data_IF_171819613296
#
_entry.id   IF_171819613296
#
_cell.length_a   1.000
_cell.length_b   1.000
_cell.length_c   1.000
_cell.angle_alpha   90.00
_cell.angle_beta   90.00
_cell.angle_gamma   90.00
#
_symmetry.space_group_name_H-M   'P 1'
#
loop_
_entity.id
_entity.type
_entity.pdbx_description
1 polymer ?
#
# COMPACT_ATOMS: atom_id res chain seq x y z
N UNK A 1 63.24 -23.45 -26.36
CA UNK A 1 62.50 -22.38 -26.22
C UNK A 1 61.30 -22.78 -25.63
N UNK A 2 60.53 -22.44 -24.02
CA UNK A 2 60.13 -23.20 -23.52
C UNK A 2 58.52 -22.23 -23.20
N UNK A 3 57.98 -21.66 -23.96
CA UNK A 3 56.37 -20.86 -23.95
C UNK A 3 55.77 -21.39 -22.40
N UNK A 4 56.06 -20.52 -21.21
CA UNK A 4 54.60 -20.67 -20.27
C UNK A 4 53.48 -19.34 -20.70
N UNK A 5 52.39 -20.82 -20.49
CA UNK A 5 51.32 -19.93 -21.20
C UNK A 5 50.89 -19.63 -19.44
N UNK A 6 50.70 -18.36 -19.42
CA UNK A 6 49.64 -17.85 -18.29
C UNK A 6 48.07 -18.02 -18.36
N UNK A 7 47.55 -18.87 -17.51
CA UNK A 7 46.01 -18.84 -17.27
C UNK A 7 46.35 -17.85 -16.39
N UNK A 8 45.31 -16.73 -16.94
CA UNK A 8 44.53 -16.03 -16.38
C UNK A 8 43.29 -16.12 -15.54
N UNK A 9 42.65 -16.10 -14.24
CA UNK A 9 41.63 -17.18 -13.90
C UNK A 9 40.64 -15.86 -13.35
N UNK A 10 39.72 -15.25 -14.09
CA UNK A 10 39.02 -13.91 -13.80
C UNK A 10 38.23 -15.12 -12.97
N UNK A 11 38.28 -14.25 -11.38
CA UNK A 11 37.32 -14.70 -10.51
C UNK A 11 36.29 -13.96 -11.06
N UNK A 12 34.94 -14.08 -11.05
CA UNK A 12 33.45 -13.28 -11.17
C UNK A 12 33.14 -13.72 -9.74
N UNK A 13 33.46 -12.14 -8.84
CA UNK A 13 32.83 -12.20 -7.85
C UNK A 13 31.14 -11.29 -7.92
N UNK A 14 30.62 -13.36 -7.16
CA UNK A 14 29.21 -12.53 -7.98
C UNK A 14 28.52 -11.82 -6.21
N UNK A 15 27.96 -10.61 -6.69
CA UNK A 15 27.50 -9.95 -5.01
C UNK A 15 26.13 -10.61 -5.14
N UNK A 16 26.15 -11.06 -3.97
CA UNK A 16 24.47 -11.66 -3.96
C UNK A 16 23.60 -10.25 -4.01
N UNK A 17 22.71 -10.67 -4.84
CA UNK A 17 21.24 -9.86 -5.55
C UNK A 17 20.59 -9.35 -3.73
N UNK A 18 20.81 -8.38 -2.87
CA UNK A 18 20.08 -8.27 -1.58
C UNK A 18 18.73 -8.14 -2.40
N UNK A 19 17.96 -9.29 -1.73
CA UNK A 19 16.60 -9.09 -2.33
C UNK A 19 15.99 -7.67 -1.42
N UNK A 20 15.77 -6.61 -2.42
CA UNK A 20 15.01 -5.92 -1.70
C UNK A 20 13.39 -6.07 -0.73
N UNK A 21 13.52 -5.79 0.33
CA UNK A 21 12.06 -6.05 1.05
C UNK A 21 11.65 -4.99 0.65
N UNK A 22 10.10 -5.47 0.40
CA UNK A 22 8.96 -4.98 0.04
C UNK A 22 8.29 -4.61 1.57
N UNK A 23 8.38 -3.26 1.64
CA UNK A 23 8.11 -1.97 2.58
C UNK A 23 6.37 -2.46 3.16
N UNK A 24 6.22 -2.08 4.66
CA UNK A 24 4.95 -2.09 4.84
C UNK A 24 3.78 -1.68 4.57
N UNK A 25 3.72 -0.15 3.46
CA UNK A 25 2.80 0.70 2.72
C UNK A 25 2.78 0.02 1.13
N UNK A 26 4.17 -0.54 0.67
CA UNK A 26 4.07 -0.85 -0.25
C UNK A 26 3.09 -2.71 -0.28
N UNK A 27 3.59 -2.97 0.55
CA UNK A 27 2.40 -4.31 1.11
C UNK A 27 0.71 -4.08 1.33
N UNK A 28 0.29 -2.96 1.85
CA UNK A 28 -0.95 -2.77 2.14
C UNK A 28 -1.43 -2.40 0.30
N UNK A 29 -0.61 -1.21 -0.28
CA UNK A 29 -1.30 -1.38 -1.56
C UNK A 29 -1.20 -2.84 -2.75
N UNK A 30 -0.49 -3.60 -2.25
CA UNK A 30 -0.19 -4.89 -3.47
C UNK A 30 -0.87 -5.85 -2.95
N UNK A 31 -1.16 -6.04 -1.60
CA UNK A 31 -2.89 -6.59 -0.57
C UNK A 31 -3.66 -6.71 -1.02
N UNK A 32 -4.42 -4.90 -1.63
CA UNK A 32 -5.39 -4.48 -1.40
C UNK A 32 -5.78 -4.35 -3.47
N UNK A 33 -4.59 -4.45 -4.09
CA UNK A 33 -4.65 -4.77 -5.46
C UNK A 33 -5.20 -6.05 -5.81
N UNK A 34 -4.37 -6.84 -4.96
CA UNK A 34 -4.64 -8.81 -5.34
C UNK A 34 -6.38 -8.59 -5.07
N UNK A 35 -6.55 -8.12 -3.70
CA UNK A 35 -7.79 -7.95 -3.02
C UNK A 35 -9.32 -8.05 -3.98
N UNK A 36 -8.57 -6.40 -4.71
CA UNK A 36 -9.89 -6.26 -5.17
C UNK A 36 -9.94 -6.71 -6.83
N UNK A 37 -8.34 -7.51 -7.41
CA UNK A 37 -8.61 -8.63 -8.29
C UNK A 37 -9.22 -10.21 -8.29
N UNK A 38 -8.94 -9.93 -6.95
CA UNK A 38 -10.01 -11.86 -6.34
C UNK A 38 -11.43 -11.62 -6.76
N UNK A 39 -12.11 -10.42 -5.88
CA UNK A 39 -13.18 -10.06 -6.18
C UNK A 39 -13.83 -9.73 -7.41
N UNK A 40 -13.32 -9.09 -8.08
CA UNK A 40 -13.21 -9.28 -9.62
C UNK A 40 -13.64 -10.61 -10.44
N UNK A 41 -12.51 -11.55 -10.13
CA UNK A 41 -12.76 -12.63 -10.44
C UNK A 41 -13.54 -13.65 -9.75
N UNK A 42 -13.90 -13.04 -8.85
CA UNK A 42 -14.67 -14.27 -7.81
C UNK A 42 -13.46 -15.36 -7.57
N UNK A 43 -12.90 -14.97 -7.00
CA UNK A 43 -11.57 -16.10 -6.51
C UNK A 43 -11.57 -16.15 -5.00
N UNK A 44 -11.70 -16.80 -4.10
CA UNK A 44 -11.56 -16.69 -2.93
C UNK A 44 -10.27 -16.87 -2.65
N UNK A 45 -9.61 -17.64 -3.65
CA UNK A 45 -7.58 -18.35 -3.22
C UNK A 45 -6.97 -16.52 -3.20
N UNK A 46 -7.26 -16.15 -4.23
CA UNK A 46 -6.67 -14.55 -4.47
C UNK A 46 -7.21 -13.45 -3.46
N UNK A 47 -8.04 -13.81 -2.82
CA UNK A 47 -8.90 -13.12 -1.87
C UNK A 47 -7.83 -13.19 -0.10
N UNK A 48 -7.75 -14.83 -0.65
CA UNK A 48 -7.31 -15.41 1.08
C UNK A 48 -5.63 -14.97 0.97
N UNK A 49 -4.97 -14.82 -0.47
CA UNK A 49 -3.50 -14.85 -0.07
C UNK A 49 -3.64 -12.90 -0.17
N UNK A 50 -4.20 -12.15 -0.74
CA UNK A 50 -4.07 -10.93 -0.14
C UNK A 50 -4.57 -10.67 1.25
N UNK A 51 -5.35 -11.47 1.99
CA UNK A 51 -5.99 -11.22 3.39
C UNK A 51 -4.53 -11.57 4.41
N UNK A 52 -3.56 -13.08 3.81
CA UNK A 52 -2.56 -12.81 4.29
C UNK A 52 -1.12 -11.88 4.20
N UNK A 53 -1.36 -11.50 3.15
CA UNK A 53 0.07 -10.17 3.20
C UNK A 53 -0.52 -8.65 3.80
N UNK A 54 -2.54 -8.56 3.65
CA UNK A 54 -2.21 -7.86 4.78
C UNK A 54 -2.19 -8.17 6.31
N UNK A 55 -2.46 -9.31 6.49
CA UNK A 55 -2.38 -9.68 7.76
C UNK A 55 -0.64 -9.24 8.69
N UNK A 56 0.38 -8.66 7.88
CA UNK A 56 1.57 -9.02 7.60
C UNK A 56 1.88 -7.35 8.36
N UNK A 57 0.63 -6.40 8.36
CA UNK A 57 0.81 -5.15 8.53
C UNK A 57 0.18 -4.72 9.71
N UNK A 58 0.92 -3.96 10.29
CA UNK A 58 -0.19 -3.41 11.90
C UNK A 58 -0.34 -1.67 11.98
N UNK A 59 -1.03 -1.02 10.49
CA UNK A 59 -1.12 0.15 10.87
C UNK A 59 -1.77 0.93 12.02
N UNK A 60 -0.75 2.28 12.57
CA UNK A 60 -1.66 2.78 13.78
C UNK A 60 -2.15 4.04 13.33
N UNK A 61 -3.21 4.73 14.36
CA UNK A 61 -3.92 5.31 13.73
C UNK A 61 -3.06 7.01 14.21
N UNK A 62 -3.21 7.83 13.47
CA UNK A 62 -2.54 9.36 13.29
C UNK A 62 -3.58 10.26 13.28
N UNK A 63 -3.39 11.70 14.47
CA UNK A 63 -4.20 12.65 14.58
C UNK A 63 -4.05 13.13 12.98
N UNK A 64 -3.37 13.27 11.98
CA UNK A 64 -3.12 13.79 10.85
C UNK A 64 -4.56 14.08 10.16
N UNK A 65 -4.88 15.44 9.68
CA UNK A 65 -6.14 15.29 8.98
C UNK A 65 -5.64 16.33 7.66
N UNK A 66 -6.80 16.47 6.77
CA UNK A 66 -7.08 17.46 5.45
C UNK A 66 -7.27 18.94 5.89
N UNK A 67 -6.49 19.51 5.65
CA UNK A 67 -6.78 21.21 5.71
C UNK A 67 -8.53 21.60 5.26
N UNK A 68 -9.12 21.82 6.44
CA UNK A 68 -10.70 21.96 6.25
C UNK A 68 -11.44 20.79 5.38
N UNK A 69 -10.61 19.48 5.60
CA UNK A 69 -11.28 18.23 5.38
C UNK A 69 -12.31 17.64 6.71
N UNK A 70 -13.37 16.77 5.77
CA UNK A 70 -13.91 16.20 6.58
C UNK A 70 -13.42 14.41 7.06
N UNK A 71 -13.22 14.63 8.63
CA UNK A 71 -12.75 12.97 9.06
C UNK A 71 -13.83 11.88 8.57
N UNK A 72 -13.43 11.30 8.41
CA UNK A 72 -14.00 10.30 7.65
C UNK A 72 -14.05 9.30 9.32
N UNK A 73 -14.63 7.88 8.93
CA UNK A 73 -15.08 6.89 10.21
C UNK A 73 -14.36 5.66 9.89
N UNK A 74 -13.86 4.87 10.72
CA UNK A 74 -13.78 3.36 10.42
C UNK A 74 -12.06 2.94 10.49
N UNK A 75 -11.33 1.84 9.80
CA UNK A 75 -10.27 1.44 9.54
C UNK A 75 -10.30 1.71 8.17
N UNK A 76 -8.65 1.23 7.79
CA UNK A 76 -8.35 0.33 6.72
C UNK A 76 -8.91 -0.75 6.48
N UNK A 77 -8.89 -0.76 5.40
CA UNK A 77 -9.45 -2.82 4.53
C UNK A 77 -8.46 -3.61 5.30
N UNK A 78 -8.97 -4.05 6.20
CA UNK A 78 -7.88 -4.95 7.56
C UNK A 78 -8.71 -6.72 6.53
N UNK A 79 -7.44 -6.94 7.11
CA UNK A 79 -7.35 -8.64 7.15
C UNK A 79 -8.44 -9.79 7.56
N UNK A 80 -8.94 -9.53 8.20
CA UNK A 80 -10.23 -9.87 8.76
C UNK A 80 -11.71 -9.46 7.80
N UNK A 81 -11.46 -8.27 7.14
CA UNK A 81 -12.73 -8.05 6.39
C UNK A 81 -12.44 -8.61 5.04
N UNK A 82 -10.96 -9.35 4.47
CA UNK A 82 -10.58 -9.57 3.60
C UNK A 82 -11.02 -11.42 3.37
N UNK A 83 -10.83 -12.09 4.58
CA UNK A 83 -11.20 -13.37 5.20
C UNK A 83 -12.65 -13.20 4.83
N UNK A 84 -13.65 -12.55 5.24
CA UNK A 84 -14.78 -12.64 5.44
C UNK A 84 -15.58 -12.66 3.77
N UNK A 85 -14.67 -11.88 3.06
CA UNK A 85 -15.58 -12.01 1.93
C UNK A 85 -14.71 -13.21 0.84
N UNK A 86 -13.51 -13.63 1.62
CA UNK A 86 -13.34 -15.49 1.00
C UNK A 86 -14.50 -16.06 1.29
N UNK A 87 -15.00 -16.14 2.46
CA UNK A 87 -15.32 -17.19 3.06
C UNK A 87 -16.87 -17.05 2.15
N UNK A 88 -17.58 -16.21 1.93
CA UNK A 88 -18.86 -15.73 1.31
C UNK A 88 -18.57 -16.10 0.12
N UNK A 89 -17.16 -16.19 -1.00
CA UNK A 89 -17.07 -16.09 -1.89
C UNK A 89 -16.93 -18.05 -2.03
N UNK A 90 -16.25 -18.70 -1.30
CA UNK A 90 -15.94 -19.74 -0.80
C UNK A 90 -17.21 -20.80 -0.84
N UNK A 91 -18.67 -20.35 -0.04
CA UNK A 91 -19.92 -21.22 -0.12
C UNK A 91 -19.48 -22.41 0.79
N UNK A 92 -19.59 -23.24 0.17
CA UNK A 92 -19.48 -24.65 0.84
C UNK A 92 -18.45 -25.30 0.23
N UNK A 93 -17.22 -24.90 -0.03
CA UNK A 93 -16.21 -25.95 -0.52
C UNK A 93 -15.44 -25.72 0.85
N UNK A 94 -15.47 -26.62 1.06
CA UNK A 94 -14.72 -27.03 2.61
C UNK A 94 -13.38 -26.97 2.72
N UNK A 95 -12.62 -27.29 1.67
CA UNK A 95 -11.32 -26.85 1.35
C UNK A 95 -10.90 -25.71 1.73
N UNK A 96 -11.50 -24.74 1.10
CA UNK A 96 -10.78 -23.77 1.00
C UNK A 96 -11.70 -22.72 1.77
N UNK A 97 -12.44 -22.98 3.14
CA UNK A 97 -13.21 -22.61 4.28
C UNK A 97 -11.90 -23.00 5.15
N UNK A 98 -11.45 -24.30 5.13
CA UNK A 98 -10.41 -25.32 5.88
C UNK A 98 -8.97 -24.02 5.72
N UNK A 99 -8.12 -23.77 4.71
CA UNK A 99 -7.46 -22.85 4.40
C UNK A 99 -7.50 -21.33 4.94
N UNK A 100 -8.87 -21.07 4.75
CA UNK A 100 -9.27 -19.32 5.05
C UNK A 100 -9.22 -19.57 7.03
N UNK A 101 -9.62 -20.81 7.63
CA UNK A 101 -9.73 -21.10 9.10
C UNK A 101 -8.15 -21.08 9.28
N UNK A 102 -7.35 -21.58 8.90
CA UNK A 102 -5.63 -21.85 9.56
C UNK A 102 -5.36 -20.52 9.07
N UNK A 103 -5.44 -19.43 8.02
CA UNK A 103 -5.63 -18.24 7.37
C UNK A 103 -5.71 -17.08 9.11
N UNK A 104 -6.46 -17.54 9.29
CA UNK A 104 -7.52 -16.62 10.24
C UNK A 104 -6.58 -17.04 11.58
N UNK A 105 -6.18 -18.43 12.00
CA UNK A 105 -5.12 -18.77 13.23
C UNK A 105 -3.60 -18.55 13.10
N UNK A 106 -3.34 -18.29 12.03
CA UNK A 106 -1.98 -18.36 11.69
C UNK A 106 -1.21 -16.80 13.02
N UNK A 107 -0.13 -17.07 13.53
CA UNK A 107 0.39 -15.59 14.18
C UNK A 107 1.61 -15.15 13.90
N UNK A 108 1.28 -13.87 13.05
CA UNK A 108 2.04 -13.01 12.71
C UNK A 108 3.40 -12.97 13.58
N UNK A 109 4.56 -13.49 13.10
CA UNK A 109 6.01 -13.02 13.78
C UNK A 109 6.55 -11.30 13.98
N UNK A 110 5.82 -10.87 15.24
CA UNK A 110 6.23 -9.38 15.23
C UNK A 110 6.16 -8.37 14.60
N UNK A 111 5.26 -7.57 14.02
CA UNK A 111 5.38 -6.54 13.22
C UNK A 111 6.34 -5.44 14.08
N UNK A 112 7.42 -5.24 13.86
CA UNK A 112 8.35 -4.46 13.90
C UNK A 112 7.53 -3.04 13.10
N UNK A 113 7.00 -2.04 14.09
CA UNK A 113 6.42 -0.48 13.59
C UNK A 113 5.67 -0.26 12.13
N UNK A 114 4.37 -0.23 12.09
CA UNK A 114 3.76 -0.42 10.70
C UNK A 114 3.75 1.21 10.55
N UNK A 115 2.83 1.42 8.95
CA UNK A 115 2.47 2.24 8.44
C UNK A 115 1.77 3.04 9.74
N UNK A 116 1.78 4.62 9.42
CA UNK A 116 0.41 5.61 9.61
C UNK A 116 -0.27 5.74 9.44
N UNK A 117 -1.64 5.62 9.48
CA UNK A 117 -2.89 6.21 8.65
C UNK A 117 -3.91 7.05 9.28
N UNK A 118 -4.61 7.91 8.71
CA UNK A 118 -5.65 8.30 8.94
C UNK A 118 -6.95 8.28 8.21
N UNK A 119 -8.30 8.57 8.43
CA UNK A 119 -9.64 8.34 7.77
C UNK A 119 -10.05 9.32 7.34
N UNK A 120 -9.87 10.00 5.89
CA UNK A 120 -10.71 11.18 5.68
C UNK A 120 -12.05 10.67 4.85
N UNK A 121 -12.37 11.69 4.55
CA UNK A 121 -14.05 11.73 3.77
C UNK A 121 -14.13 12.79 2.96
N UNK A 122 -14.39 12.07 1.42
CA UNK A 122 -14.67 13.13 0.36
C UNK A 122 -15.91 12.90 -0.50
N UNK A 123 -16.50 14.42 -0.79
CA UNK A 123 -17.48 14.13 -1.51
C UNK A 123 -17.23 13.92 -3.16
N UNK A 124 -18.49 13.55 -4.12
CA UNK A 124 -17.66 13.51 -5.44
C UNK A 124 -17.31 14.75 -5.86
N UNK A 125 -16.29 14.23 -6.22
CA UNK A 125 -15.48 15.55 -7.31
C UNK A 125 -14.97 16.67 -6.58
N UNK A 126 -15.03 16.40 -5.00
CA UNK A 126 -14.12 17.28 -4.29
C UNK A 126 -12.33 16.86 -4.12
N UNK A 127 -11.61 17.52 -3.59
CA UNK A 127 -10.40 17.19 -2.81
C UNK A 127 -10.10 17.74 -1.21
N UNK A 128 -9.08 16.51 -0.82
CA UNK A 128 -8.43 17.02 0.54
C UNK A 128 -7.31 17.26 0.25
N UNK A 129 -6.42 18.71 0.47
CA UNK A 129 -4.97 18.84 0.60
C UNK A 129 -4.74 18.54 1.67
N UNK A 130 -3.52 17.73 2.65
CA UNK A 130 -2.77 17.44 3.59
C UNK A 130 -1.87 18.62 3.74
N UNK A 131 -1.61 18.90 5.47
CA UNK A 131 -0.58 19.91 5.41
C UNK A 131 0.59 19.23 5.34
N UNK A 132 2.06 19.90 4.98
CA UNK A 132 3.37 19.63 4.56
C UNK A 132 3.57 18.54 5.57
N UNK A 133 4.15 17.50 4.99
CA UNK A 133 4.00 16.15 5.69
C UNK A 133 6.00 16.29 5.72
N UNK A 134 6.56 16.24 6.72
CA UNK A 134 8.42 15.68 6.48
C UNK A 134 8.55 14.40 6.12
N UNK A 135 9.26 14.30 5.18
CA UNK A 135 10.15 12.86 4.19
C UNK A 135 11.50 13.23 4.56
N UNK A 136 12.28 11.64 4.99
CA UNK A 136 14.08 12.03 4.78
C UNK A 136 14.48 12.50 3.80
N UNK A 137 15.50 13.38 3.90
CA UNK A 137 16.63 12.99 2.32
C UNK A 137 17.40 11.53 2.26
N UNK A 138 17.09 11.14 1.60
CA UNK A 138 18.14 9.48 0.77
C UNK A 138 16.94 8.48 1.41
N UNK A 139 16.17 8.28 1.96
CA UNK A 139 15.02 7.60 2.69
C UNK A 139 14.09 7.29 1.81
N UNK A 140 13.68 6.22 1.48
CA UNK A 140 12.26 5.80 0.49
C UNK A 140 10.98 6.21 1.08
N UNK A 141 10.50 7.22 0.58
CA UNK A 141 9.09 7.40 1.39
C UNK A 141 8.55 7.32 0.45
N UNK A 142 6.87 7.18 1.24
CA UNK A 142 6.02 5.91 0.54
C UNK A 142 4.35 7.19 1.07
N UNK A 143 3.52 6.61 0.20
CA UNK A 143 2.25 7.48 0.36
C UNK A 143 1.32 6.78 -0.16
N UNK A 144 0.63 6.07 0.70
CA UNK A 144 -0.78 5.27 0.01
C UNK A 144 -2.07 5.37 0.21
N UNK A 145 -3.17 5.36 -0.64
CA UNK A 145 -4.95 5.51 -0.33
C UNK A 145 -5.04 4.77 -0.66
N UNK A 146 -6.12 4.07 0.00
CA UNK A 146 -7.53 3.83 -0.43
C UNK A 146 -8.82 3.75 0.19
N UNK A 147 -9.68 3.03 -0.95
CA UNK A 147 -11.10 3.43 -0.50
C UNK A 147 -11.97 2.30 -0.58
N UNK A 148 -12.78 1.38 0.58
CA UNK A 148 -13.14 0.42 1.05
C UNK A 148 -14.40 0.24 -0.59
N UNK A 149 -14.77 0.77 -0.89
CA UNK A 149 -16.03 1.13 -2.01
C UNK A 149 -15.45 1.76 -3.05
N UNK A 150 -16.11 0.86 -4.48
CA UNK A 150 -15.71 1.26 -5.74
C UNK A 150 -15.46 2.83 -5.80
N UNK A 151 -14.64 3.55 -5.95
CA UNK A 151 -14.60 4.99 -6.60
C UNK A 151 -12.94 5.01 -7.24
N UNK A 152 -12.75 6.27 -7.77
CA UNK A 152 -11.78 6.72 -8.29
C UNK A 152 -11.09 7.49 -7.07
N UNK A 153 -10.42 7.41 -6.55
CA UNK A 153 -8.82 8.11 -6.13
C UNK A 153 -7.69 8.60 -6.97
N UNK A 154 -7.72 10.41 -7.07
CA UNK A 154 -6.25 10.16 -7.58
C UNK A 154 -5.03 10.84 -6.24
N UNK A 155 -4.20 10.36 -6.57
CA UNK A 155 -2.92 10.86 -5.44
C UNK A 155 -2.00 11.93 -5.99
N UNK A 156 -1.95 13.48 -5.77
CA UNK A 156 -0.71 13.91 -6.09
C UNK A 156 0.19 14.36 -5.01
N UNK A 157 1.53 14.31 -5.25
CA UNK A 157 2.51 14.90 -4.16
C UNK A 157 3.88 16.05 -4.77
N UNK A 158 3.50 16.97 -4.38
CA UNK A 158 4.02 17.87 -4.69
C UNK A 158 5.09 19.18 -3.16
N UNK A 159 6.50 18.72 -3.64
CA UNK A 159 7.41 19.70 -2.75
C UNK A 159 7.04 20.74 -1.90
N UNK A 160 7.82 21.76 -1.06
CA UNK A 160 8.08 23.36 -0.99
C UNK A 160 7.62 24.02 -1.76
N UNK A 161 8.23 23.72 -2.96
CA UNK A 161 8.21 24.42 -4.08
C UNK A 161 6.86 24.60 -5.03
N UNK A 162 6.14 23.58 -4.67
CA UNK A 162 4.89 23.38 -5.43
C UNK A 162 4.68 22.33 -6.84
N UNK A 163 6.27 22.34 -7.21
CA UNK A 163 6.42 20.83 -8.15
C UNK A 163 5.87 19.76 -7.84
N UNK A 164 5.46 18.84 -8.82
CA UNK A 164 5.05 17.64 -8.77
C UNK A 164 5.78 16.64 -8.41
N UNK A 165 5.92 16.02 -7.56
CA UNK A 165 6.89 14.96 -7.55
C UNK A 165 6.51 13.23 -7.66
N UNK A 166 5.33 13.22 -7.71
CA UNK A 166 4.98 11.90 -7.90
C UNK A 166 3.01 12.04 -8.00
N UNK A 167 2.61 10.94 -9.03
CA UNK A 167 1.36 11.48 -8.64
C UNK A 167 0.72 9.75 -9.22
N UNK A 168 -0.48 9.30 -8.98
CA UNK A 168 -1.20 8.41 -9.12
C UNK A 168 -2.61 8.60 -9.69
N UNK A 169 -2.89 8.58 -11.15
CA UNK A 169 -4.24 9.06 -11.53
C UNK A 169 -4.75 8.09 -12.29
N UNK A 170 -5.09 6.69 -12.13
CA UNK A 170 -5.27 5.63 -12.86
C UNK A 170 -6.91 5.81 -12.25
N UNK A 171 -7.65 4.71 -12.97
CA UNK A 171 -9.39 4.70 -12.58
C UNK A 171 -9.10 3.64 -11.73
N UNK A 172 -8.76 3.78 -10.47
CA UNK A 172 -8.99 2.92 -9.50
C UNK A 172 -9.44 3.55 -7.73
N UNK A 173 -9.72 3.10 -6.81
CA UNK A 173 -9.93 3.04 -5.64
C UNK A 173 -9.03 2.80 -4.68
N UNK A 174 -7.54 2.85 -5.35
CA UNK A 174 -6.39 2.75 -5.01
C UNK A 174 -5.46 3.61 -5.39
N UNK A 175 -4.54 4.64 -4.80
CA UNK A 175 -3.35 5.21 -5.17
C UNK A 175 -2.49 5.19 -4.64
N UNK A 176 -1.11 5.32 -5.71
CA UNK A 176 0.45 4.92 -4.74
C UNK A 176 1.51 6.02 -4.75
N UNK A 177 2.01 6.69 -4.45
CA UNK A 177 3.25 7.16 -4.69
C UNK A 177 4.34 6.99 -3.88
N UNK A 178 5.46 6.46 -4.55
CA UNK A 178 6.85 6.04 -4.21
C UNK A 178 7.91 7.03 -4.34
N UNK A 179 9.05 7.78 -3.59
CA UNK A 179 10.46 8.27 -4.48
C UNK A 179 11.22 8.23 -3.52
N UNK A 180 11.98 9.07 -3.20
CA UNK A 180 13.60 9.17 -2.76
C UNK A 180 13.63 10.55 -2.90
N UNK A 181 13.60 11.22 -1.95
CA UNK A 181 13.62 12.79 -1.55
C UNK A 181 15.25 12.84 -1.40
N UNK A 182 15.54 13.87 -2.49
CA UNK A 182 17.35 14.21 -2.20
C UNK A 182 17.91 14.64 -1.42
N UNK A 183 16.65 15.79 -0.21
CA UNK A 183 17.09 16.23 0.52
C UNK A 183 16.00 15.92 1.39
N UNK A 184 15.91 16.27 2.55
CA UNK A 184 14.57 16.19 3.87
C UNK A 184 14.21 17.64 3.70
N UNK A 185 12.60 17.54 3.53
CA UNK A 185 11.85 18.42 3.35
C UNK A 185 10.19 18.15 3.49
N UNK A 186 9.62 19.14 3.17
CA UNK A 186 8.46 19.01 3.52
C UNK A 186 7.29 19.08 2.03
N UNK A 187 6.43 17.92 2.29
CA UNK A 187 5.66 17.85 1.11
C UNK A 187 4.00 17.56 1.26
N UNK A 188 3.87 18.35 0.57
CA UNK A 188 1.97 18.55 0.75
C UNK A 188 1.17 17.43 -0.33
N UNK A 189 0.49 16.75 0.21
CA UNK A 189 -0.52 15.52 -0.81
C UNK A 189 -1.64 16.30 -0.44
N UNK A 190 -2.29 15.83 -2.46
CA UNK A 190 -3.61 16.06 -2.45
C UNK A 190 -3.95 15.08 -3.00
N UNK A 191 -5.15 14.47 -2.53
CA UNK A 191 -6.24 13.13 -2.75
C UNK A 191 -7.45 13.58 -3.37
N UNK A 192 -7.86 13.42 -4.15
CA UNK A 192 -8.99 13.50 -5.15
C UNK A 192 -9.60 12.55 -5.65
N UNK A 193 -11.11 12.82 -5.26
CA UNK A 193 -12.12 11.80 -5.63
C UNK A 193 -13.17 12.33 -6.95
N UNK A 194 -12.49 11.44 -8.05
CA UNK A 194 -13.04 11.34 -8.82
C UNK A 194 -13.97 10.32 -9.70
N UNK A 195 -14.50 9.64 -8.67
CA UNK A 195 -15.78 8.77 -8.95
C UNK A 195 -16.78 9.71 -8.26
N UNK A 196 -18.06 8.80 -8.78
CA UNK A 196 -19.39 9.59 -8.73
C UNK A 196 -20.28 9.53 -7.80
N UNK A 197 -19.66 8.72 -6.85
CA UNK A 197 -20.23 8.83 -5.10
C UNK A 197 -19.01 9.21 -4.68
N UNK A 198 -19.52 10.07 -2.62
CA UNK A 198 -19.06 10.56 -1.91
C UNK A 198 -18.13 9.24 -1.71
N UNK A 199 -16.40 9.38 -1.29
CA UNK A 199 -16.07 7.88 -0.38
C UNK A 199 -15.38 8.23 0.66
N UNK A 200 -15.26 7.32 1.90
CA UNK A 200 -14.43 7.38 2.99
C UNK A 200 -13.14 7.01 2.19
N UNK A 201 -11.76 7.34 2.72
CA UNK A 201 -10.63 6.85 2.33
C UNK A 201 -9.74 6.58 3.51
N UNK A 202 -8.57 5.86 3.62
CA UNK A 202 -7.91 5.31 3.98
C UNK A 202 -6.28 6.59 3.78
N UNK A 203 -5.25 7.26 4.22
CA UNK A 203 -4.49 7.70 3.75
C UNK A 203 -3.18 6.92 4.97
N UNK A 204 -2.28 6.17 4.28
CA UNK A 204 -1.03 5.79 4.42
C UNK A 204 0.27 6.13 4.53
N UNK A 205 1.21 6.17 5.64
CA UNK A 205 2.59 6.93 4.94
C UNK A 205 3.63 5.94 5.78
N UNK A 206 4.61 5.75 5.41
CA UNK A 206 6.13 5.19 5.77
C UNK A 206 6.38 6.40 7.07
#
# INVERSE_FOLDING_TARGET
>A
MRRLLLVSCLAFLTLPALAETVTPVKLAELSARLYATGVALQDPLLILSAARMRKEIAPEPTDRAAVGGTPGQGTPLTWEEMLASAETLAGDDETVLGLIADARDETTKGVASGPVYNIGSLANGSDDTYPPIPFRGGEYAEIYVEAKDATNLNLAVYDAKGRLVCSDTDMSHIAYCGWTPAEAGDFTLKIENRGPLAASYALMTN
#
